data_IF_367058664651
#
_entry.id   IF_367058664651
#
_cell.length_a   1.000
_cell.length_b   1.000
_cell.length_c   1.000
_cell.angle_alpha   90.00
_cell.angle_beta   90.00
_cell.angle_gamma   90.00
#
_symmetry.space_group_name_H-M   'P 1'
#
loop_
_entity.id
_entity.type
_entity.pdbx_description
1 polymer ?
2 non-polymer ?
3 non-polymer ?
4 non-polymer ?
5 water ?
#
# COMPACT_ATOMS: atom_id res chain seq x y z
N UNK A 33 -7.86 26.91 -10.27
CA UNK A 33 -7.10 28.08 -10.82
C UNK A 33 -6.43 27.68 -12.14
N UNK A 34 -5.12 27.42 -12.12
CA UNK A 34 -4.38 26.91 -13.28
C UNK A 34 -4.31 25.37 -13.28
N UNK A 35 -4.72 24.75 -12.18
CA UNK A 35 -4.59 23.31 -11.99
C UNK A 35 -5.74 22.49 -12.57
N UNK A 36 -6.53 23.13 -13.43
CA UNK A 36 -7.59 22.44 -14.16
C UNK A 36 -7.03 21.55 -15.27
N UNK A 37 -5.85 21.85 -15.78
CA UNK A 37 -5.29 21.01 -16.83
C UNK A 37 -4.51 19.87 -16.15
N UNK A 38 -4.79 18.63 -16.54
CA UNK A 38 -4.10 17.48 -15.99
C UNK A 38 -2.56 17.62 -16.04
N UNK A 39 -2.02 18.16 -17.13
CA UNK A 39 -0.55 18.28 -17.34
C UNK A 39 0.10 19.19 -16.29
N UNK A 40 -0.58 20.28 -15.94
CA UNK A 40 -0.12 21.13 -14.86
C UNK A 40 -0.15 20.47 -13.48
N UNK A 41 -1.08 19.53 -13.25
CA UNK A 41 -1.06 18.77 -12.01
C UNK A 41 0.06 17.75 -12.11
N UNK A 42 0.27 17.20 -13.29
CA UNK A 42 1.33 16.22 -13.43
C UNK A 42 2.71 16.84 -13.14
N UNK A 43 2.86 18.14 -13.40
CA UNK A 43 4.14 18.79 -13.18
C UNK A 43 4.51 18.87 -11.70
N UNK A 44 3.53 18.81 -10.80
CA UNK A 44 3.81 18.89 -9.36
C UNK A 44 4.38 17.59 -8.78
N UNK A 45 4.48 16.53 -9.57
CA UNK A 45 4.93 15.21 -9.08
C UNK A 45 6.42 14.92 -9.16
N UNK A 46 7.24 15.97 -9.25
CA UNK A 46 8.67 15.80 -9.12
C UNK A 46 8.97 15.22 -7.74
N UNK A 47 9.86 14.25 -7.71
CA UNK A 47 10.28 13.64 -6.43
C UNK A 47 9.19 12.83 -5.75
N UNK A 48 8.20 12.40 -6.52
CA UNK A 48 7.20 11.48 -6.01
C UNK A 48 7.86 10.10 -5.87
N UNK A 49 7.59 9.39 -4.76
CA UNK A 49 8.21 8.08 -4.56
C UNK A 49 8.07 7.13 -5.75
N UNK A 50 9.20 6.78 -6.35
CA UNK A 50 9.27 5.75 -7.41
C UNK A 50 8.60 4.44 -7.04
N UNK A 51 8.57 4.10 -5.75
CA UNK A 51 7.98 2.85 -5.31
C UNK A 51 6.47 2.89 -5.11
N UNK A 52 5.83 4.04 -5.35
CA UNK A 52 4.40 4.13 -5.03
C UNK A 52 3.54 3.03 -5.68
N UNK A 53 2.65 2.42 -4.90
CA UNK A 53 1.61 1.56 -5.44
C UNK A 53 0.73 2.21 -6.52
N UNK A 54 0.53 3.53 -6.41
CA UNK A 54 -0.31 4.29 -7.36
C UNK A 54 0.57 5.35 -8.05
N UNK A 55 0.63 5.31 -9.37
CA UNK A 55 1.51 6.24 -10.10
C UNK A 55 1.03 7.70 -10.06
N UNK A 56 1.97 8.60 -10.32
CA UNK A 56 1.74 10.04 -10.44
C UNK A 56 0.70 10.42 -11.49
N UNK A 57 0.74 9.75 -12.64
CA UNK A 57 -0.25 10.00 -13.72
C UNK A 57 -1.67 9.59 -13.32
N UNK A 58 -1.79 8.44 -12.64
CA UNK A 58 -3.07 8.02 -12.04
C UNK A 58 -3.61 9.04 -11.03
N UNK A 59 -2.73 9.57 -10.16
CA UNK A 59 -3.14 10.55 -9.18
C UNK A 59 -3.52 11.88 -9.85
N UNK A 60 -2.73 12.34 -10.82
CA UNK A 60 -3.01 13.66 -11.47
C UNK A 60 -4.29 13.61 -12.30
N UNK A 61 -4.49 12.49 -12.97
CA UNK A 61 -5.79 12.17 -13.60
C UNK A 61 -6.97 12.15 -12.62
N UNK A 62 -6.76 11.81 -11.34
CA UNK A 62 -7.83 11.85 -10.37
C UNK A 62 -8.00 13.21 -9.71
N UNK A 63 -7.31 14.23 -10.19
CA UNK A 63 -7.54 15.59 -9.64
C UNK A 63 -6.50 16.09 -8.65
N UNK A 64 -5.50 15.24 -8.37
CA UNK A 64 -4.56 15.49 -7.29
C UNK A 64 -3.29 16.19 -7.72
N UNK A 65 -2.78 17.03 -6.80
CA UNK A 65 -1.43 17.57 -6.86
C UNK A 65 -0.58 16.88 -5.79
N UNK A 66 0.72 16.79 -6.02
CA UNK A 66 1.65 16.32 -5.00
C UNK A 66 2.02 17.49 -4.12
N UNK A 67 1.88 17.33 -2.80
CA UNK A 67 2.27 18.38 -1.84
C UNK A 67 3.78 18.46 -1.63
N UNK A 68 4.53 17.48 -2.07
CA UNK A 68 5.96 17.50 -1.86
C UNK A 68 6.39 16.79 -0.60
N UNK A 69 5.45 16.21 0.15
CA UNK A 69 5.80 15.45 1.35
C UNK A 69 5.28 14.00 1.23
N UNK A 70 6.16 13.05 1.53
CA UNK A 70 5.81 11.63 1.52
C UNK A 70 5.12 11.23 0.23
N UNK A 71 3.99 10.57 0.37
CA UNK A 71 3.16 10.28 -0.79
C UNK A 71 1.80 10.99 -0.65
N UNK A 72 1.84 12.15 0.02
CA UNK A 72 0.64 12.90 0.33
C UNK A 72 0.30 13.74 -0.88
N UNK A 73 -0.94 13.60 -1.36
CA UNK A 73 -1.47 14.44 -2.45
C UNK A 73 -2.68 15.22 -1.99
N UNK A 74 -3.06 16.25 -2.78
CA UNK A 74 -4.14 17.15 -2.39
C UNK A 74 -4.92 17.58 -3.63
N UNK A 75 -6.23 17.42 -3.59
CA UNK A 75 -7.13 17.83 -4.69
C UNK A 75 -7.07 19.33 -4.83
N UNK A 76 -6.89 19.83 -6.05
CA UNK A 76 -6.89 21.29 -6.26
C UNK A 76 -8.23 21.94 -5.98
N UNK A 77 -9.32 21.18 -6.08
CA UNK A 77 -10.70 21.72 -5.97
C UNK A 77 -11.26 21.67 -4.56
N UNK A 78 -11.22 20.48 -3.95
CA UNK A 78 -11.84 20.26 -2.63
C UNK A 78 -10.85 20.26 -1.47
N UNK A 79 -9.55 20.32 -1.78
CA UNK A 79 -8.50 20.39 -0.72
C UNK A 79 -8.33 19.14 0.15
N UNK A 80 -8.87 18.02 -0.30
CA UNK A 80 -8.71 16.76 0.43
C UNK A 80 -7.30 16.25 0.29
N UNK A 81 -6.68 15.89 1.41
CA UNK A 81 -5.32 15.35 1.40
C UNK A 81 -5.38 13.86 1.65
N UNK A 82 -4.73 13.11 0.78
CA UNK A 82 -4.75 11.67 0.82
C UNK A 82 -3.35 11.13 0.71
N UNK A 83 -3.06 10.11 1.46
CA UNK A 83 -1.76 9.50 1.45
C UNK A 83 -1.82 7.99 1.76
N UNK A 84 -0.71 7.37 2.09
CA UNK A 84 -0.66 5.95 2.44
C UNK A 84 -1.25 5.01 1.39
N UNK A 85 -0.81 5.14 0.16
CA UNK A 85 -1.48 4.49 -0.95
C UNK A 85 -1.07 3.03 -0.92
N UNK A 86 -2.01 2.13 -1.23
CA UNK A 86 -1.71 0.66 -1.28
C UNK A 86 -2.11 0.01 -2.61
N UNK A 87 -1.55 -1.17 -2.90
CA UNK A 87 -1.97 -1.93 -4.09
C UNK A 87 -3.45 -2.27 -3.92
N UNK A 88 -4.21 -2.11 -4.98
CA UNK A 88 -5.67 -2.24 -4.90
C UNK A 88 -6.43 -0.90 -4.88
N UNK A 89 -5.80 0.18 -4.40
CA UNK A 89 -6.48 1.48 -4.29
C UNK A 89 -6.90 2.00 -5.66
N UNK A 90 -8.13 2.52 -5.76
CA UNK A 90 -8.52 3.36 -6.89
C UNK A 90 -8.28 4.83 -6.51
N UNK A 91 -7.49 5.57 -7.26
CA UNK A 91 -7.27 6.97 -6.91
C UNK A 91 -8.59 7.72 -6.91
N UNK A 92 -9.45 7.45 -7.89
CA UNK A 92 -10.72 8.17 -8.00
C UNK A 92 -11.68 7.69 -6.94
N UNK A 93 -11.69 6.38 -6.67
CA UNK A 93 -12.58 5.82 -5.65
C UNK A 93 -12.29 6.39 -4.27
N UNK A 94 -11.01 6.47 -3.90
CA UNK A 94 -10.65 7.02 -2.59
C UNK A 94 -11.01 8.51 -2.56
N UNK A 95 -10.65 9.23 -3.61
CA UNK A 95 -11.02 10.64 -3.79
C UNK A 95 -12.52 10.86 -3.50
N UNK A 96 -13.40 10.11 -4.18
CA UNK A 96 -14.84 10.24 -3.97
C UNK A 96 -15.26 9.93 -2.52
N UNK A 97 -14.68 8.90 -1.92
CA UNK A 97 -15.01 8.58 -0.53
C UNK A 97 -14.70 9.73 0.43
N UNK A 98 -13.52 10.34 0.31
CA UNK A 98 -13.16 11.41 1.22
C UNK A 98 -13.95 12.69 0.90
N UNK A 99 -14.28 12.92 -0.35
CA UNK A 99 -14.99 14.13 -0.77
C UNK A 99 -16.04 13.80 -1.85
N UNK A 100 -17.18 13.17 -1.47
CA UNK A 100 -18.24 12.79 -2.40
C UNK A 100 -18.85 14.00 -3.16
N UNK A 101 -18.81 15.18 -2.56
CA UNK A 101 -19.31 16.41 -3.19
C UNK A 101 -18.26 17.24 -3.91
N UNK A 102 -17.03 16.75 -3.98
CA UNK A 102 -15.99 17.46 -4.75
C UNK A 102 -16.49 17.88 -6.16
N UNK A 103 -16.26 19.14 -6.50
CA UNK A 103 -16.69 19.70 -7.78
C UNK A 103 -16.03 18.97 -8.95
N UNK A 104 -14.73 18.73 -8.83
CA UNK A 104 -13.99 18.04 -9.88
C UNK A 104 -14.53 16.67 -10.15
N UNK A 105 -14.88 15.95 -9.09
CA UNK A 105 -15.24 14.54 -9.20
C UNK A 105 -16.66 14.42 -9.80
N UNK A 106 -17.46 15.45 -9.55
CA UNK A 106 -18.80 15.59 -10.10
C UNK A 106 -18.87 16.43 -11.37
N UNK A 107 -17.75 16.51 -12.08
CA UNK A 107 -17.74 17.07 -13.41
C UNK A 107 -17.95 18.57 -13.58
N UNK A 108 -17.90 19.36 -12.51
CA UNK A 108 -18.06 20.84 -12.56
C UNK A 108 -17.09 21.53 -13.54
N UNK A 109 -15.99 20.88 -13.93
CA UNK A 109 -15.05 21.44 -14.89
C UNK A 109 -15.24 20.84 -16.29
N UNK A 110 -16.49 20.83 -16.74
CA UNK A 110 -16.84 20.41 -18.09
C UNK A 110 -16.36 18.98 -18.34
N UNK B 34 1.66 -34.24 -9.11
CA UNK B 34 2.86 -33.50 -9.60
C UNK B 34 2.42 -32.25 -10.37
N UNK B 35 3.11 -31.15 -10.12
CA UNK B 35 2.72 -29.86 -10.67
C UNK B 35 3.65 -29.49 -11.81
N UNK B 36 4.37 -30.50 -12.30
CA UNK B 36 5.12 -30.40 -13.51
C UNK B 36 4.16 -30.19 -14.70
N UNK B 37 2.94 -30.67 -14.59
CA UNK B 37 1.93 -30.47 -15.64
C UNK B 37 1.25 -29.11 -15.48
N UNK B 38 1.25 -28.32 -16.55
CA UNK B 38 0.58 -27.01 -16.56
C UNK B 38 -0.91 -27.09 -16.20
N UNK B 39 -1.61 -28.11 -16.68
CA UNK B 39 -3.03 -28.30 -16.33
C UNK B 39 -3.25 -28.47 -14.82
N UNK B 40 -2.44 -29.29 -14.18
CA UNK B 40 -2.49 -29.42 -12.71
C UNK B 40 -2.26 -28.12 -11.91
N UNK B 41 -1.36 -27.26 -12.40
CA UNK B 41 -1.13 -25.96 -11.80
C UNK B 41 -2.37 -25.09 -12.01
N UNK B 42 -2.92 -25.11 -13.22
CA UNK B 42 -4.05 -24.28 -13.56
C UNK B 42 -5.32 -24.70 -12.80
N UNK B 43 -5.46 -25.99 -12.51
CA UNK B 43 -6.59 -26.44 -11.66
C UNK B 43 -6.63 -25.77 -10.27
N UNK B 44 -5.48 -25.39 -9.71
CA UNK B 44 -5.47 -24.70 -8.41
C UNK B 44 -6.03 -23.28 -8.46
N UNK B 45 -6.28 -22.70 -9.63
CA UNK B 45 -6.74 -21.30 -9.70
C UNK B 45 -8.26 -21.11 -9.64
N UNK B 46 -8.97 -22.01 -8.98
CA UNK B 46 -10.38 -21.79 -8.69
C UNK B 46 -10.50 -20.63 -7.70
N UNK B 47 -11.44 -19.72 -7.96
CA UNK B 47 -11.67 -18.54 -7.11
C UNK B 47 -10.56 -17.51 -7.17
N UNK B 48 -9.68 -17.60 -8.17
CA UNK B 48 -8.65 -16.59 -8.37
C UNK B 48 -9.36 -15.33 -8.88
N UNK B 49 -9.07 -14.15 -8.28
CA UNK B 49 -9.86 -12.97 -8.63
C UNK B 49 -9.91 -12.71 -10.12
N UNK B 50 -11.11 -12.53 -10.64
CA UNK B 50 -11.27 -11.85 -11.91
C UNK B 50 -11.03 -10.37 -11.58
N UNK B 51 -10.61 -9.61 -12.60
CA UNK B 51 -10.08 -8.28 -12.37
C UNK B 51 -8.56 -8.29 -12.35
N UNK B 52 -7.97 -9.44 -12.02
CA UNK B 52 -6.53 -9.58 -12.01
C UNK B 52 -5.96 -9.14 -13.35
N UNK B 53 -4.99 -8.21 -13.34
CA UNK B 53 -4.38 -7.81 -14.60
C UNK B 53 -3.49 -8.89 -15.27
N UNK B 54 -3.18 -9.99 -14.56
CA UNK B 54 -2.53 -11.15 -15.18
C UNK B 54 -3.42 -12.38 -14.99
N UNK B 55 -3.65 -13.11 -16.07
CA UNK B 55 -4.61 -14.20 -16.05
C UNK B 55 -4.05 -15.39 -15.31
N UNK B 56 -4.97 -16.25 -14.87
CA UNK B 56 -4.62 -17.50 -14.23
C UNK B 56 -3.81 -18.43 -15.13
N UNK B 57 -4.10 -18.42 -16.42
CA UNK B 57 -3.38 -19.30 -17.32
C UNK B 57 -2.01 -18.74 -17.60
N UNK B 58 -1.88 -17.41 -17.68
CA UNK B 58 -0.56 -16.80 -17.84
C UNK B 58 0.30 -17.23 -16.62
N UNK B 59 -0.24 -17.06 -15.42
CA UNK B 59 0.49 -17.38 -14.19
C UNK B 59 0.83 -18.88 -14.11
N UNK B 60 -0.11 -19.72 -14.52
CA UNK B 60 0.13 -21.17 -14.50
C UNK B 60 1.22 -21.59 -15.46
N UNK B 61 1.23 -21.01 -16.66
CA UNK B 61 2.32 -21.24 -17.63
C UNK B 61 3.70 -20.86 -17.08
N UNK B 62 3.77 -19.83 -16.26
CA UNK B 62 5.03 -19.43 -15.67
C UNK B 62 5.41 -20.18 -14.40
N UNK B 63 4.75 -21.31 -14.10
CA UNK B 63 5.14 -22.17 -12.98
C UNK B 63 4.38 -22.01 -11.66
N UNK B 64 3.42 -21.08 -11.63
CA UNK B 64 2.74 -20.68 -10.41
C UNK B 64 1.46 -21.48 -10.13
N UNK B 65 1.25 -21.82 -8.86
CA UNK B 65 -0.01 -22.34 -8.34
C UNK B 65 -0.64 -21.20 -7.54
N UNK B 66 -1.94 -21.26 -7.34
CA UNK B 66 -2.64 -20.23 -6.55
C UNK B 66 -2.72 -20.70 -5.08
N UNK B 67 -2.44 -19.80 -4.15
CA UNK B 67 -2.43 -20.15 -2.73
C UNK B 67 -3.82 -20.14 -2.11
N UNK B 68 -4.77 -19.50 -2.77
CA UNK B 68 -6.10 -19.37 -2.21
C UNK B 68 -6.37 -17.99 -1.65
N UNK B 69 -5.33 -17.18 -1.44
CA UNK B 69 -5.52 -15.86 -0.83
C UNK B 69 -5.04 -14.73 -1.70
N UNK B 70 -5.89 -13.72 -1.87
CA UNK B 70 -5.62 -12.54 -2.67
C UNK B 70 -5.30 -12.85 -4.12
N UNK B 71 -4.25 -12.21 -4.64
CA UNK B 71 -3.68 -12.60 -5.91
C UNK B 71 -2.31 -13.22 -5.67
N UNK B 72 -2.15 -13.94 -4.55
CA UNK B 72 -0.85 -14.53 -4.20
C UNK B 72 -0.72 -15.94 -4.83
N UNK B 73 0.31 -16.08 -5.66
CA UNK B 73 0.67 -17.33 -6.29
C UNK B 73 2.05 -17.82 -5.80
N UNK B 74 2.31 -19.11 -5.96
CA UNK B 74 3.57 -19.72 -5.51
C UNK B 74 4.12 -20.70 -6.55
N UNK B 75 5.41 -20.69 -6.79
CA UNK B 75 6.00 -21.61 -7.75
C UNK B 75 6.11 -22.97 -7.09
N UNK B 76 5.76 -24.02 -7.83
CA UNK B 76 5.82 -25.42 -7.33
C UNK B 76 7.23 -25.94 -7.15
N UNK B 77 8.21 -25.22 -7.68
CA UNK B 77 9.60 -25.66 -7.74
C UNK B 77 10.47 -24.85 -6.82
N UNK B 78 10.54 -23.54 -7.03
CA UNK B 78 11.38 -22.68 -6.17
C UNK B 78 10.66 -22.18 -4.93
N UNK B 79 9.35 -22.41 -4.87
CA UNK B 79 8.53 -22.01 -3.72
C UNK B 79 8.40 -20.52 -3.49
N UNK B 80 8.74 -19.70 -4.47
CA UNK B 80 8.66 -18.26 -4.32
C UNK B 80 7.21 -17.84 -4.37
N UNK B 81 6.82 -16.88 -3.53
CA UNK B 81 5.46 -16.36 -3.52
C UNK B 81 5.40 -14.90 -3.98
N UNK B 82 4.46 -14.59 -4.88
CA UNK B 82 4.39 -13.32 -5.58
C UNK B 82 2.94 -12.88 -5.63
N UNK B 83 2.70 -11.60 -5.35
CA UNK B 83 1.35 -11.03 -5.42
C UNK B 83 1.43 -9.60 -5.96
N UNK B 84 0.37 -8.81 -5.78
CA UNK B 84 0.40 -7.40 -6.19
C UNK B 84 0.76 -7.24 -7.67
N UNK B 85 0.18 -8.12 -8.45
CA UNK B 85 0.33 -8.12 -9.89
C UNK B 85 -0.28 -6.81 -10.45
N UNK B 86 0.41 -6.20 -11.39
CA UNK B 86 0.02 -4.97 -12.00
C UNK B 86 -0.18 -5.14 -13.50
N UNK B 87 -0.98 -4.28 -14.12
CA UNK B 87 -1.09 -4.28 -15.58
C UNK B 87 0.29 -4.10 -16.19
N UNK B 88 0.56 -4.92 -17.19
CA UNK B 88 1.84 -4.88 -17.87
C UNK B 88 2.92 -5.82 -17.36
N UNK B 89 2.67 -6.52 -16.27
CA UNK B 89 3.67 -7.43 -15.68
C UNK B 89 3.93 -8.62 -16.59
N UNK B 90 5.17 -9.06 -16.63
CA UNK B 90 5.47 -10.38 -17.15
C UNK B 90 5.50 -11.39 -15.99
N UNK B 91 4.59 -12.34 -15.99
CA UNK B 91 4.62 -13.44 -15.04
C UNK B 91 6.00 -14.13 -15.01
N UNK B 92 6.54 -14.44 -16.19
CA UNK B 92 7.86 -15.11 -16.29
C UNK B 92 8.99 -14.19 -15.82
N UNK B 93 8.90 -12.90 -16.14
CA UNK B 93 9.97 -11.97 -15.84
C UNK B 93 10.08 -11.65 -14.36
N UNK B 94 8.93 -11.46 -13.75
CA UNK B 94 8.85 -11.28 -12.31
C UNK B 94 9.30 -12.57 -11.58
N UNK B 95 8.94 -13.72 -12.12
CA UNK B 95 9.41 -15.00 -11.57
C UNK B 95 10.95 -15.11 -11.62
N UNK B 96 11.53 -14.72 -12.75
CA UNK B 96 12.99 -14.78 -12.92
C UNK B 96 13.69 -13.86 -11.93
N UNK B 97 13.08 -12.69 -11.74
CA UNK B 97 13.63 -11.69 -10.85
C UNK B 97 13.61 -12.17 -9.41
N UNK B 98 12.48 -12.72 -8.95
CA UNK B 98 12.44 -13.24 -7.57
C UNK B 98 13.27 -14.52 -7.38
N UNK B 99 13.37 -15.38 -8.39
CA UNK B 99 14.12 -16.66 -8.26
C UNK B 99 14.95 -16.98 -9.50
N UNK B 100 16.01 -16.20 -9.76
CA UNK B 100 16.78 -16.41 -10.99
C UNK B 100 17.35 -17.85 -11.14
N UNK B 101 17.54 -18.57 -10.04
CA UNK B 101 18.06 -19.95 -10.10
C UNK B 101 16.97 -21.06 -10.00
N UNK B 102 15.71 -20.66 -10.15
CA UNK B 102 14.61 -21.63 -10.14
C UNK B 102 14.85 -22.63 -11.26
N UNK B 103 14.81 -23.92 -10.92
CA UNK B 103 14.96 -25.00 -11.90
C UNK B 103 13.84 -24.96 -12.94
N UNK B 104 12.66 -24.49 -12.56
CA UNK B 104 11.58 -24.35 -13.55
C UNK B 104 11.89 -23.33 -14.63
N UNK B 105 12.21 -22.08 -14.26
CA UNK B 105 12.38 -21.04 -15.33
C UNK B 105 13.68 -21.24 -16.08
N UNK B 106 14.60 -21.99 -15.49
CA UNK B 106 15.79 -22.45 -16.18
C UNK B 106 15.58 -23.67 -17.06
N UNK B 107 14.35 -24.17 -17.18
CA UNK B 107 14.01 -25.23 -18.14
C UNK B 107 14.38 -26.66 -17.75
N UNK B 108 14.63 -26.92 -16.47
CA UNK B 108 14.92 -28.27 -15.93
C UNK B 108 13.83 -29.30 -16.23
N UNK B 109 12.57 -28.86 -16.29
CA UNK B 109 11.43 -29.78 -16.51
C UNK B 109 11.03 -29.95 -17.98
N UNK B 110 11.81 -29.39 -18.90
CA UNK B 110 11.63 -29.64 -20.34
C UNK B 110 12.44 -30.87 -20.73
N UNK C 34 -24.92 21.48 17.74
CA UNK C 34 -25.51 20.16 17.34
C UNK C 34 -24.47 19.02 17.42
N UNK C 35 -23.51 19.03 16.52
CA UNK C 35 -22.36 18.12 16.61
C UNK C 35 -21.19 18.89 17.23
N UNK C 36 -21.44 20.16 17.60
CA UNK C 36 -20.52 20.97 18.43
C UNK C 36 -20.23 20.28 19.77
N UNK C 37 -21.18 19.49 20.26
CA UNK C 37 -20.96 18.74 21.48
C UNK C 37 -20.21 17.44 21.19
N UNK C 38 -19.02 17.32 21.77
CA UNK C 38 -18.21 16.13 21.64
C UNK C 38 -19.07 14.89 21.79
N UNK C 39 -19.91 14.85 22.84
CA UNK C 39 -20.72 13.67 23.15
C UNK C 39 -21.62 13.22 22.00
N UNK C 40 -22.17 14.16 21.26
CA UNK C 40 -22.99 13.82 20.12
C UNK C 40 -22.18 13.23 18.98
N UNK C 41 -20.93 13.67 18.84
CA UNK C 41 -20.10 13.14 17.77
C UNK C 41 -19.74 11.72 18.15
N UNK C 42 -19.43 11.52 19.43
CA UNK C 42 -19.07 10.19 19.89
C UNK C 42 -20.24 9.18 19.77
N UNK C 43 -21.48 9.68 19.72
CA UNK C 43 -22.66 8.83 19.43
C UNK C 43 -22.64 8.23 18.01
N UNK C 44 -22.01 8.92 17.05
CA UNK C 44 -21.94 8.41 15.68
C UNK C 44 -20.97 7.20 15.56
N UNK C 45 -20.20 6.92 16.61
CA UNK C 45 -19.22 5.82 16.59
C UNK C 45 -19.75 4.44 16.98
N UNK C 46 -21.07 4.26 16.92
CA UNK C 46 -21.66 2.93 16.84
C UNK C 46 -21.11 2.13 15.63
N UNK C 47 -20.72 0.88 15.90
CA UNK C 47 -20.21 -0.04 14.86
C UNK C 47 -18.87 0.33 14.27
N UNK C 48 -18.18 1.27 14.91
CA UNK C 48 -16.81 1.60 14.55
C UNK C 48 -15.97 0.39 14.96
N UNK C 49 -14.96 0.01 14.13
CA UNK C 49 -14.18 -1.19 14.46
C UNK C 49 -13.41 -1.10 15.78
N UNK C 50 -13.58 -2.08 16.65
CA UNK C 50 -12.84 -2.15 17.91
C UNK C 50 -11.37 -2.50 17.67
N UNK C 51 -11.05 -2.93 16.46
CA UNK C 51 -9.66 -3.20 16.09
C UNK C 51 -8.78 -1.96 15.90
N UNK C 52 -9.39 -0.80 15.65
CA UNK C 52 -8.64 0.40 15.24
C UNK C 52 -7.61 0.82 16.29
N UNK C 53 -6.39 1.19 15.84
CA UNK C 53 -5.35 1.69 16.75
C UNK C 53 -5.58 3.09 17.33
N UNK C 54 -6.64 3.77 16.91
CA UNK C 54 -7.00 5.08 17.44
C UNK C 54 -8.44 4.95 17.89
N UNK C 55 -8.71 5.28 19.14
CA UNK C 55 -10.03 5.02 19.71
C UNK C 55 -11.03 5.99 19.15
N UNK C 56 -12.31 5.63 19.23
CA UNK C 56 -13.40 6.54 18.89
C UNK C 56 -13.39 7.82 19.72
N UNK C 57 -12.95 7.70 20.96
CA UNK C 57 -12.98 8.82 21.89
C UNK C 57 -12.04 9.93 21.38
N UNK C 58 -10.77 9.57 21.22
CA UNK C 58 -9.77 10.44 20.62
C UNK C 58 -10.23 11.07 19.30
N UNK C 59 -10.91 10.30 18.48
CA UNK C 59 -11.32 10.83 17.20
C UNK C 59 -12.40 11.85 17.40
N UNK C 60 -13.36 11.55 18.27
CA UNK C 60 -14.51 12.45 18.44
C UNK C 60 -14.05 13.79 19.04
N UNK C 61 -13.09 13.70 19.96
CA UNK C 61 -12.46 14.88 20.55
C UNK C 61 -11.71 15.71 19.50
N UNK C 62 -11.30 15.07 18.42
CA UNK C 62 -10.58 15.75 17.34
C UNK C 62 -11.54 16.30 16.31
N UNK C 63 -12.84 16.28 16.63
CA UNK C 63 -13.85 16.90 15.77
C UNK C 63 -14.53 15.97 14.77
N UNK C 64 -14.18 14.67 14.81
CA UNK C 64 -14.67 13.68 13.82
C UNK C 64 -15.96 12.94 14.23
N UNK C 65 -16.78 12.66 13.20
CA UNK C 65 -17.90 11.73 13.23
C UNK C 65 -17.47 10.45 12.51
N UNK C 66 -18.08 9.32 12.87
CA UNK C 66 -17.80 8.11 12.10
C UNK C 66 -18.77 8.00 10.91
N UNK C 67 -18.21 7.70 9.73
CA UNK C 67 -18.97 7.61 8.49
C UNK C 67 -19.77 6.31 8.36
N UNK C 68 -19.48 5.30 9.18
CA UNK C 68 -20.09 3.99 9.04
C UNK C 68 -19.46 3.13 7.97
N UNK C 69 -18.27 3.50 7.50
CA UNK C 69 -17.51 2.73 6.51
C UNK C 69 -16.02 2.65 6.86
N UNK C 70 -15.57 1.47 7.27
CA UNK C 70 -14.18 1.24 7.60
C UNK C 70 -13.75 2.07 8.80
N UNK C 71 -12.64 2.77 8.65
CA UNK C 71 -12.17 3.69 9.67
C UNK C 71 -12.19 5.14 9.17
N UNK C 72 -12.96 5.41 8.12
CA UNK C 72 -13.04 6.73 7.56
C UNK C 72 -13.85 7.59 8.51
N UNK C 73 -13.26 8.70 8.95
CA UNK C 73 -14.01 9.64 9.76
C UNK C 73 -14.11 10.96 9.01
N UNK C 74 -15.09 11.76 9.39
CA UNK C 74 -15.33 13.04 8.75
C UNK C 74 -15.55 14.12 9.80
N UNK C 75 -14.84 15.24 9.68
CA UNK C 75 -15.02 16.37 10.59
C UNK C 75 -16.40 16.98 10.43
N UNK C 76 -17.03 17.31 11.54
CA UNK C 76 -18.39 17.90 11.52
C UNK C 76 -18.37 19.33 11.02
N UNK C 77 -17.21 19.99 11.10
CA UNK C 77 -17.14 21.41 10.74
C UNK C 77 -16.62 21.59 9.33
N UNK C 78 -15.42 21.11 9.06
CA UNK C 78 -14.82 21.26 7.74
C UNK C 78 -15.37 20.28 6.69
N UNK C 79 -15.96 19.17 7.13
CA UNK C 79 -16.54 18.12 6.25
C UNK C 79 -15.49 17.32 5.49
N UNK C 80 -14.22 17.53 5.82
CA UNK C 80 -13.14 16.80 5.20
C UNK C 80 -12.97 15.47 5.91
N UNK C 81 -12.53 14.44 5.19
CA UNK C 81 -12.38 13.10 5.77
C UNK C 81 -10.94 12.61 5.85
N UNK C 82 -10.70 11.67 6.78
CA UNK C 82 -9.41 11.02 7.01
C UNK C 82 -9.63 9.54 7.30
N UNK C 83 -8.76 8.70 6.79
CA UNK C 83 -8.89 7.25 6.87
C UNK C 83 -7.53 6.63 7.15
N UNK C 84 -7.50 5.29 7.21
CA UNK C 84 -6.25 4.51 7.38
C UNK C 84 -5.43 4.94 8.58
N UNK C 85 -5.95 4.65 9.76
CA UNK C 85 -5.34 5.01 11.01
C UNK C 85 -4.34 3.95 11.42
N UNK C 86 -3.12 4.37 11.80
CA UNK C 86 -2.14 3.46 12.34
C UNK C 86 -1.83 3.81 13.78
N UNK C 87 -1.10 2.90 14.43
CA UNK C 87 -0.61 3.12 15.78
C UNK C 87 0.29 4.35 15.80
N UNK C 88 -0.03 5.31 16.67
CA UNK C 88 0.80 6.51 16.81
C UNK C 88 0.32 7.74 16.05
N UNK C 89 -0.77 7.62 15.30
CA UNK C 89 -1.35 8.78 14.65
C UNK C 89 -1.88 9.76 15.72
N UNK C 90 -1.74 11.05 15.49
CA UNK C 90 -2.47 12.08 16.25
C UNK C 90 -3.70 12.47 15.40
N UNK C 91 -4.90 12.22 15.94
CA UNK C 91 -6.11 12.60 15.24
C UNK C 91 -6.14 14.11 14.98
N UNK C 92 -5.67 14.90 15.93
CA UNK C 92 -5.67 16.35 15.74
C UNK C 92 -4.62 16.71 14.69
N UNK C 93 -3.46 16.08 14.75
CA UNK C 93 -2.41 16.34 13.77
C UNK C 93 -2.84 16.04 12.34
N UNK C 94 -3.37 14.83 12.11
CA UNK C 94 -3.84 14.50 10.76
C UNK C 94 -4.96 15.45 10.30
N UNK C 95 -5.73 16.01 11.23
CA UNK C 95 -6.88 16.86 10.91
C UNK C 95 -6.34 18.21 10.45
N UNK C 96 -5.42 18.75 11.22
CA UNK C 96 -4.72 19.95 10.81
C UNK C 96 -4.08 19.79 9.43
N UNK C 97 -3.39 18.67 9.21
CA UNK C 97 -2.78 18.39 7.90
C UNK C 97 -3.79 18.50 6.75
N UNK C 98 -4.98 17.88 6.86
CA UNK C 98 -5.89 17.91 5.71
C UNK C 98 -6.65 19.26 5.61
N UNK C 99 -6.97 19.87 6.75
CA UNK C 99 -7.71 21.15 6.78
C UNK C 99 -7.09 22.10 7.76
N UNK C 100 -5.96 22.75 7.39
CA UNK C 100 -5.28 23.68 8.31
C UNK C 100 -6.12 24.91 8.64
N UNK C 101 -7.10 25.20 7.79
CA UNK C 101 -8.00 26.31 8.01
C UNK C 101 -9.36 25.92 8.59
N UNK C 102 -9.49 24.68 9.07
CA UNK C 102 -10.76 24.26 9.68
C UNK C 102 -11.09 25.10 10.94
N UNK C 103 -12.36 25.49 11.06
CA UNK C 103 -12.80 26.32 12.17
C UNK C 103 -12.66 25.59 13.49
N UNK C 104 -13.00 24.31 13.50
CA UNK C 104 -12.85 23.50 14.70
C UNK C 104 -11.42 23.52 15.18
N UNK C 105 -10.53 23.15 14.29
CA UNK C 105 -9.11 22.99 14.60
C UNK C 105 -8.49 24.32 15.00
N UNK C 106 -9.00 25.42 14.46
CA UNK C 106 -8.49 26.75 14.80
C UNK C 106 -9.26 27.35 15.97
N UNK C 107 -10.07 26.55 16.66
CA UNK C 107 -10.64 26.95 17.94
C UNK C 107 -11.85 27.86 17.89
N UNK C 108 -12.57 27.92 16.77
CA UNK C 108 -13.78 28.73 16.65
C UNK C 108 -14.92 28.38 17.64
N UNK C 109 -15.03 27.11 18.04
CA UNK C 109 -16.17 26.65 18.83
C UNK C 109 -15.89 26.56 20.33
N UNK C 110 -14.69 26.92 20.78
CA UNK C 110 -14.29 26.66 22.18
C UNK C 110 -15.00 27.57 23.19
N UNK D 34 30.08 -12.41 6.80
CA UNK D 34 28.77 -13.10 6.74
C UNK D 34 27.69 -12.07 7.03
N UNK D 35 26.49 -12.37 6.54
CA UNK D 35 25.37 -11.46 6.65
C UNK D 35 24.49 -11.86 7.83
N UNK D 36 25.06 -12.58 8.79
CA UNK D 36 24.34 -12.97 10.01
C UNK D 36 24.17 -11.77 10.94
N UNK D 37 24.99 -10.73 10.75
CA UNK D 37 24.87 -9.53 11.54
C UNK D 37 24.02 -8.49 10.84
N UNK D 38 23.07 -7.95 11.58
CA UNK D 38 22.20 -6.91 11.09
C UNK D 38 23.01 -5.77 10.41
N UNK D 39 23.98 -5.21 11.12
CA UNK D 39 24.81 -4.11 10.63
C UNK D 39 25.33 -4.35 9.22
N UNK D 40 25.81 -5.55 8.96
CA UNK D 40 26.32 -5.90 7.63
C UNK D 40 25.24 -5.93 6.53
N UNK D 41 24.06 -6.47 6.85
CA UNK D 41 22.96 -6.47 5.89
C UNK D 41 22.51 -5.03 5.61
N UNK D 42 22.51 -4.20 6.66
CA UNK D 42 22.12 -2.80 6.52
C UNK D 42 23.07 -2.04 5.59
N UNK D 43 24.34 -2.45 5.58
CA UNK D 43 25.30 -1.81 4.69
C UNK D 43 24.94 -2.02 3.22
N UNK D 44 24.16 -3.06 2.90
CA UNK D 44 23.77 -3.28 1.49
C UNK D 44 22.71 -2.31 0.98
N UNK D 45 22.10 -1.49 1.85
CA UNK D 45 20.99 -0.60 1.47
C UNK D 45 21.40 0.80 1.01
N UNK D 46 22.67 0.99 0.70
CA UNK D 46 23.08 2.23 0.04
C UNK D 46 22.29 2.33 -1.26
N UNK D 47 21.82 3.52 -1.58
CA UNK D 47 21.03 3.73 -2.81
C UNK D 47 19.68 3.02 -2.81
N UNK D 48 19.18 2.66 -1.63
CA UNK D 48 17.81 2.20 -1.48
C UNK D 48 16.92 3.42 -1.68
N UNK D 49 15.92 3.32 -2.59
CA UNK D 49 15.08 4.49 -2.90
C UNK D 49 14.53 5.24 -1.68
N UNK D 50 14.45 6.57 -1.84
CA UNK D 50 14.14 7.50 -0.75
C UNK D 50 12.76 7.31 -0.17
N UNK D 51 11.78 7.17 -1.04
CA UNK D 51 10.40 7.24 -0.59
C UNK D 51 9.82 5.97 0.00
N UNK D 52 10.65 4.99 0.36
CA UNK D 52 10.12 3.68 0.79
C UNK D 52 9.25 3.80 2.04
N UNK D 53 8.11 3.09 2.05
CA UNK D 53 7.24 3.06 3.22
C UNK D 53 7.75 2.13 4.31
N UNK D 54 8.62 1.18 3.96
CA UNK D 54 9.33 0.35 4.92
C UNK D 54 10.81 0.73 4.89
N UNK D 55 11.37 1.07 6.04
CA UNK D 55 12.75 1.56 6.08
C UNK D 55 13.75 0.43 5.84
N UNK D 56 14.94 0.82 5.37
CA UNK D 56 16.10 -0.08 5.26
C UNK D 56 16.43 -0.81 6.55
N UNK D 57 16.31 -0.10 7.66
CA UNK D 57 16.57 -0.66 8.99
C UNK D 57 15.55 -1.77 9.36
N UNK D 58 14.26 -1.51 9.17
CA UNK D 58 13.26 -2.56 9.35
C UNK D 58 13.58 -3.78 8.46
N UNK D 59 13.84 -3.53 7.17
CA UNK D 59 14.10 -4.62 6.25
C UNK D 59 15.32 -5.44 6.66
N UNK D 60 16.40 -4.75 7.04
CA UNK D 60 17.64 -5.43 7.48
C UNK D 60 17.45 -6.28 8.75
N UNK D 61 16.76 -5.69 9.72
CA UNK D 61 16.34 -6.42 10.91
C UNK D 61 15.54 -7.70 10.59
N UNK D 62 14.81 -7.69 9.49
CA UNK D 62 13.99 -8.84 9.09
C UNK D 62 14.75 -9.86 8.23
N UNK D 63 16.07 -9.66 8.08
CA UNK D 63 16.95 -10.66 7.45
C UNK D 63 17.32 -10.39 5.99
N UNK D 64 16.88 -9.26 5.47
CA UNK D 64 16.98 -8.94 4.03
C UNK D 64 18.26 -8.15 3.66
N UNK D 65 18.77 -8.45 2.46
CA UNK D 65 19.77 -7.65 1.76
C UNK D 65 19.07 -6.93 0.63
N UNK D 66 19.60 -5.79 0.20
CA UNK D 66 19.07 -5.06 -0.94
C UNK D 66 19.74 -5.60 -2.19
N UNK D 67 18.92 -6.00 -3.18
CA UNK D 67 19.42 -6.52 -4.45
C UNK D 67 19.98 -5.45 -5.39
N UNK D 68 19.70 -4.17 -5.12
CA UNK D 68 20.11 -3.09 -6.03
C UNK D 68 19.07 -2.72 -7.09
N UNK D 69 18.05 -3.54 -7.28
CA UNK D 69 16.98 -3.18 -8.22
C UNK D 69 15.69 -2.79 -7.48
N UNK D 70 15.26 -1.55 -7.66
CA UNK D 70 13.96 -1.06 -7.18
C UNK D 70 13.79 -1.10 -5.68
N UNK D 71 12.77 -1.80 -5.21
CA UNK D 71 12.61 -2.05 -3.78
C UNK D 71 12.75 -3.53 -3.46
N UNK D 72 13.42 -4.24 -4.36
CA UNK D 72 13.52 -5.67 -4.22
C UNK D 72 14.64 -6.01 -3.25
N UNK D 73 14.29 -6.84 -2.27
CA UNK D 73 15.23 -7.33 -1.26
C UNK D 73 15.25 -8.85 -1.27
N UNK D 74 16.30 -9.44 -0.68
CA UNK D 74 16.51 -10.89 -0.74
C UNK D 74 17.12 -11.40 0.59
N UNK D 75 16.47 -12.39 1.20
CA UNK D 75 16.92 -12.93 2.50
C UNK D 75 18.31 -13.51 2.33
N UNK D 76 19.17 -13.28 3.31
CA UNK D 76 20.54 -13.75 3.26
C UNK D 76 20.59 -15.27 3.49
N UNK D 77 19.54 -15.81 4.09
CA UNK D 77 19.45 -17.21 4.53
C UNK D 77 18.67 -18.08 3.55
N UNK D 78 17.41 -17.72 3.29
CA UNK D 78 16.58 -18.51 2.38
C UNK D 78 16.68 -18.05 0.92
N UNK D 79 17.35 -16.93 0.66
CA UNK D 79 17.60 -16.45 -0.71
C UNK D 79 16.35 -16.07 -1.51
N UNK D 80 15.26 -15.82 -0.80
CA UNK D 80 14.01 -15.51 -1.45
C UNK D 80 13.76 -14.01 -1.42
N UNK D 81 13.14 -13.51 -2.48
CA UNK D 81 12.94 -12.08 -2.70
C UNK D 81 11.53 -11.57 -2.40
N UNK D 82 11.46 -10.30 -2.05
CA UNK D 82 10.22 -9.63 -1.81
C UNK D 82 10.36 -8.21 -2.36
N UNK D 83 9.31 -7.76 -3.02
CA UNK D 83 9.29 -6.47 -3.69
C UNK D 83 7.91 -5.81 -3.49
N UNK D 84 7.70 -4.68 -4.16
CA UNK D 84 6.43 -3.96 -4.05
C UNK D 84 6.00 -3.73 -2.61
N UNK D 85 6.88 -3.14 -1.83
CA UNK D 85 6.59 -2.79 -0.46
C UNK D 85 5.52 -1.69 -0.46
N UNK D 86 4.63 -1.71 0.54
CA UNK D 86 3.65 -0.62 0.70
C UNK D 86 3.45 -0.22 2.15
N UNK D 87 2.78 0.91 2.33
CA UNK D 87 2.41 1.38 3.68
C UNK D 87 1.73 0.28 4.48
N UNK D 88 2.18 0.10 5.71
CA UNK D 88 1.57 -0.84 6.63
C UNK D 88 2.07 -2.27 6.52
N UNK D 89 3.00 -2.53 5.60
CA UNK D 89 3.60 -3.86 5.47
C UNK D 89 4.49 -4.19 6.68
N UNK D 90 4.56 -5.49 7.03
CA UNK D 90 5.49 -5.98 8.02
C UNK D 90 6.60 -6.70 7.27
N UNK D 91 7.85 -6.30 7.47
CA UNK D 91 8.96 -6.94 6.78
C UNK D 91 8.99 -8.41 7.12
N UNK D 92 8.89 -8.70 8.40
CA UNK D 92 9.02 -10.08 8.89
C UNK D 92 7.81 -10.93 8.48
N UNK D 93 6.64 -10.32 8.50
CA UNK D 93 5.40 -10.98 8.13
C UNK D 93 5.37 -11.35 6.65
N UNK D 94 5.88 -10.50 5.77
CA UNK D 94 5.94 -10.87 4.33
C UNK D 94 7.03 -11.95 4.07
N UNK D 95 8.10 -11.87 4.84
CA UNK D 95 9.20 -12.85 4.78
C UNK D 95 8.69 -14.25 5.19
N UNK D 96 7.92 -14.31 6.25
CA UNK D 96 7.36 -15.57 6.71
C UNK D 96 6.40 -16.17 5.67
N UNK D 97 5.52 -15.34 5.11
CA UNK D 97 4.63 -15.80 4.03
C UNK D 97 5.40 -16.42 2.84
N UNK D 98 6.46 -15.76 2.36
CA UNK D 98 7.24 -16.27 1.27
C UNK D 98 7.98 -17.56 1.67
N UNK D 99 8.65 -17.53 2.82
CA UNK D 99 9.46 -18.67 3.28
C UNK D 99 9.11 -19.04 4.70
N UNK D 100 8.00 -19.79 4.91
CA UNK D 100 7.63 -20.10 6.29
C UNK D 100 8.69 -20.96 6.99
N UNK D 101 9.48 -21.70 6.22
CA UNK D 101 10.50 -22.56 6.84
C UNK D 101 11.93 -22.00 6.80
N UNK D 102 12.06 -20.69 6.64
CA UNK D 102 13.36 -20.05 6.67
C UNK D 102 14.04 -20.23 8.04
N UNK D 103 15.34 -20.50 8.03
CA UNK D 103 16.10 -20.76 9.26
C UNK D 103 16.27 -19.46 10.10
N UNK D 104 16.49 -18.33 9.44
CA UNK D 104 16.55 -17.05 10.16
C UNK D 104 15.23 -16.75 10.85
N UNK D 105 14.13 -16.83 10.12
CA UNK D 105 12.80 -16.58 10.69
C UNK D 105 12.44 -17.58 11.81
N UNK D 106 13.00 -18.78 11.75
CA UNK D 106 12.70 -19.77 12.75
C UNK D 106 13.78 -19.85 13.83
N UNK D 107 14.70 -18.89 13.85
CA UNK D 107 15.65 -18.70 14.94
C UNK D 107 16.90 -19.57 14.94
N UNK D 108 17.17 -20.25 13.83
CA UNK D 108 18.38 -21.04 13.63
C UNK D 108 19.69 -20.27 13.93
N UNK D 109 19.69 -18.94 13.88
CA UNK D 109 20.86 -18.11 14.17
C UNK D 109 20.82 -17.45 15.57
N UNK D 110 20.00 -18.01 16.46
CA UNK D 110 19.64 -17.45 17.78
C UNK D 110 18.50 -16.43 17.63
#
# INVERSE_FOLDING_TARGET
MGSSHHHHHHSSGLVPQGSHMKTCVPADINKEEEFVEEFNRLKTFANFPSGSPVSASTLARAGFLYTGEGDTVRCFSCHAAVDRWQYGDSAVGRHRKVSPNCRFINGFYLE
MGSSHHHHHHSSGLVPQGSHMKTCVPADINKEEEFVEEFNRLKTFANFPSGSPVSASTLARAGFLYTGEGDTVRCFSCHAAVDRWQYGDSAVGRHRKVSPNCRFINGFYLE
MGSSHHHHHHSSGLVPQGSHMKTCVPADINKEEEFVEEFNRLKTFANFPSGSPVSASTLARAGFLYTGEGDTVRCFSCHAAVDRWQYGDSAVGRHRKVSPNCRFINGFYLE
MGSSHHHHHHSSGLVPQGSHMKTCVPADINKEEEFVEEFNRLKTFANFPSGSPVSASTLARAGFLYTGEGDTVRCFSCHAAVDRWQYGDSAVGRHRKVSPNCRFINGFYLE
#
